data_IF_646018678480
#
_entry.id   IF_646018678480
#
_cell.length_a   1.000
_cell.length_b   1.000
_cell.length_c   1.000
_cell.angle_alpha   90.00
_cell.angle_beta   90.00
_cell.angle_gamma   90.00
#
_symmetry.space_group_name_H-M   'P 1'
#
loop_
_entity.id
_entity.type
_entity.pdbx_description
1 polymer ?
#
# COMPACT_ATOMS: atom_id res chain seq x y z
N UNK A 1 -18.79 -6.21 -19.79
CA UNK A 1 -18.08 -7.46 -19.07
C UNK A 1 -17.17 -6.56 -18.49
N UNK A 2 -17.08 -5.95 -17.30
CA UNK A 2 -16.58 -4.69 -16.99
C UNK A 2 -16.25 -4.39 -15.41
N UNK A 3 -16.32 -5.28 -14.64
CA UNK A 3 -16.52 -4.81 -13.13
C UNK A 3 -15.34 -5.40 -12.52
N UNK A 4 -14.91 -6.79 -12.99
CA UNK A 4 -14.01 -8.07 -12.93
C UNK A 4 -12.70 -7.40 -13.45
N UNK A 5 -12.32 -6.95 -14.59
CA UNK A 5 -11.24 -6.02 -14.75
C UNK A 5 -10.90 -4.96 -14.08
N UNK A 6 -11.30 -3.63 -13.34
CA UNK A 6 -11.23 -2.53 -12.98
C UNK A 6 -10.52 -3.27 -11.51
N UNK A 7 -11.83 -4.55 -10.88
CA UNK A 7 -11.44 -4.91 -9.59
C UNK A 7 -9.89 -5.40 -9.67
N UNK A 8 -9.60 -6.62 -10.81
CA UNK A 8 -7.97 -6.94 -10.28
C UNK A 8 -7.28 -5.61 -10.86
N UNK A 9 -7.47 -4.73 -11.79
CA UNK A 9 -6.63 -3.37 -11.54
C UNK A 9 -6.49 -3.00 -10.51
N UNK A 10 -7.42 -2.60 -9.95
CA UNK A 10 -7.13 -2.00 -8.30
C UNK A 10 -6.48 -2.95 -7.28
N UNK A 11 -6.57 -4.48 -7.85
CA UNK A 11 -6.17 -4.83 -6.67
C UNK A 11 -4.41 -5.20 -6.98
N UNK A 12 -3.96 -5.26 -7.96
CA UNK A 12 -2.82 -4.96 -8.36
C UNK A 12 -1.94 -4.06 -8.42
N UNK A 13 -2.37 -3.07 -8.27
CA UNK A 13 -1.63 -1.56 -8.13
C UNK A 13 -1.36 -1.38 -6.20
N UNK A 14 -2.74 -2.03 -5.92
CA UNK A 14 -2.36 -2.37 -4.47
C UNK A 14 -0.95 -3.25 -3.93
N UNK A 15 -1.40 -3.89 -4.81
CA UNK A 15 0.19 -5.69 -4.54
C UNK A 15 1.54 -4.66 -4.44
N UNK A 16 1.42 -3.72 -6.00
CA UNK A 16 2.46 -2.91 -6.28
C UNK A 16 3.22 -1.61 -5.12
N UNK A 17 2.13 -1.29 -4.19
CA UNK A 17 2.04 -0.11 -2.98
C UNK A 17 2.64 -1.13 -1.75
N UNK A 18 2.02 -2.43 -1.57
CA UNK A 18 2.48 -2.47 -0.17
C UNK A 18 4.18 -2.98 -0.66
N UNK A 19 4.35 -3.50 -1.68
CA UNK A 19 6.19 -3.96 -2.19
C UNK A 19 6.75 -2.70 -2.09
N UNK A 20 6.47 -1.66 -2.67
CA UNK A 20 6.98 -0.28 -2.49
C UNK A 20 7.36 -0.01 -0.76
N UNK A 21 6.51 0.01 -0.30
CA UNK A 21 6.36 0.33 1.24
C UNK A 21 7.21 -1.00 2.24
N UNK A 22 7.04 -1.85 2.36
CA UNK A 22 8.36 -2.89 2.10
C UNK A 22 10.04 -2.31 2.11
N UNK A 23 9.62 -2.16 1.02
CA UNK A 23 10.88 -2.03 0.11
C UNK A 23 11.74 -0.80 0.51
N UNK A 24 10.63 0.39 0.80
CA UNK A 24 11.26 1.66 1.61
C UNK A 24 11.25 1.52 3.07
N UNK A 25 10.80 1.16 3.57
CA UNK A 25 11.56 0.69 5.03
C UNK A 25 12.35 -0.41 4.76
N UNK A 26 12.72 -1.20 4.82
CA UNK A 26 13.68 -2.09 4.36
C UNK A 26 15.50 -1.38 4.03
N UNK A 27 14.69 -0.33 3.13
CA UNK A 27 15.93 0.66 2.14
C UNK A 27 16.57 1.74 3.79
N UNK A 28 15.14 2.28 4.39
CA UNK A 28 15.24 2.74 6.01
C UNK A 28 16.18 2.36 6.47
N UNK A 29 15.95 1.06 6.99
CA UNK A 29 16.43 0.15 8.22
C UNK A 29 18.14 0.31 7.99
N UNK A 30 18.01 0.10 6.40
CA UNK A 30 19.36 -0.59 6.28
C UNK A 30 20.35 1.11 6.00
N UNK A 31 19.70 2.15 6.28
CA UNK A 31 20.04 3.25 6.37
C UNK A 31 20.57 4.37 7.43
N UNK A 32 19.97 3.04 8.35
CA UNK A 32 19.91 4.06 9.51
C UNK A 32 19.36 5.51 10.19
N UNK A 33 18.68 5.53 8.98
CA UNK A 33 17.91 6.87 8.82
C UNK A 33 17.05 7.07 9.73
N UNK A 34 16.23 7.66 10.62
CA UNK A 34 15.02 7.25 11.23
C UNK A 34 14.13 8.04 10.57
N UNK A 35 14.77 9.34 10.14
CA UNK A 35 13.68 9.92 8.75
C UNK A 35 12.93 8.98 7.51
N UNK A 36 13.95 8.28 7.17
CA UNK A 36 13.71 7.17 6.22
C UNK A 36 12.24 5.81 6.57
N UNK A 37 12.72 6.05 7.60
CA UNK A 37 11.48 4.90 8.31
C UNK A 37 10.54 5.44 9.22
N UNK A 38 10.05 7.16 9.56
CA UNK A 38 9.14 7.56 9.55
C UNK A 38 8.33 7.94 8.82
N UNK A 39 8.83 7.96 7.66
CA UNK A 39 8.62 8.03 5.95
C UNK A 39 8.08 6.75 5.71
N UNK A 40 8.94 5.56 5.76
CA UNK A 40 8.25 4.30 5.15
C UNK A 40 6.61 4.10 6.00
N UNK A 41 6.47 4.30 7.74
CA UNK A 41 5.57 4.33 8.46
C UNK A 41 4.44 4.71 8.26
N UNK A 42 4.94 6.41 7.44
CA UNK A 42 3.08 7.02 7.06
C UNK A 42 3.01 6.30 5.71
N UNK A 43 3.79 6.15 4.86
CA UNK A 43 3.42 5.45 3.29
C UNK A 43 2.72 4.39 3.71
N UNK A 44 3.33 3.35 4.49
CA UNK A 44 2.84 1.94 4.90
C UNK A 44 0.85 2.49 5.34
N UNK A 45 0.93 3.31 6.49
CA UNK A 45 0.06 3.94 6.70
C UNK A 45 -1.29 4.33 6.05
N UNK A 46 -0.54 5.52 5.13
CA UNK A 46 -1.70 5.70 3.98
C UNK A 46 -1.48 4.63 2.83
N UNK A 47 -0.68 3.65 2.15
CA UNK A 47 -1.54 2.43 1.63
C UNK A 47 -2.64 2.19 2.58
N UNK A 48 -2.58 1.85 4.09
CA UNK A 48 -3.79 0.76 4.85
C UNK A 48 -4.91 1.46 4.16
N UNK A 49 -4.63 2.94 4.53
CA UNK A 49 -6.12 3.64 4.75
C UNK A 49 -6.82 3.93 3.25
N UNK A 50 -5.95 3.97 1.94
CA UNK A 50 -6.14 3.47 0.86
C UNK A 50 -6.39 2.15 0.66
N UNK A 51 -6.44 1.35 1.30
CA UNK A 51 -7.20 -0.05 1.25
C UNK A 51 -8.31 -0.23 1.55
N UNK A 52 -8.54 0.17 2.95
CA UNK A 52 -9.55 0.35 3.62
C UNK A 52 -11.09 0.56 2.63
N UNK A 53 -11.14 1.58 1.95
CA UNK A 53 -12.20 2.20 1.03
C UNK A 53 -12.39 0.96 -0.02
N UNK A 54 -11.68 0.57 -0.44
CA UNK A 54 -11.79 -0.29 -1.24
C UNK A 54 -12.14 -2.30 -1.18
N UNK A 55 -11.43 -2.43 0.22
CA UNK A 55 -11.96 -3.59 0.66
C UNK A 55 -13.50 -3.46 1.26
N UNK A 56 -13.49 -2.01 2.19
CA UNK A 56 -15.13 -1.94 2.79
C UNK A 56 -16.28 -1.34 1.42
N UNK A 57 -15.90 -1.54 0.07
CA UNK A 57 -17.12 -1.66 -0.56
C UNK A 57 -17.68 -3.21 -0.55
N UNK A 58 -17.89 -3.74 0.04
CA UNK A 58 -19.13 -4.74 0.02
C UNK A 58 -19.26 -4.69 1.90
N UNK A 59 -20.51 -4.47 2.21
CA UNK A 59 -21.50 -5.74 2.37
C UNK A 59 -22.72 -4.87 1.51
N UNK A 60 -23.11 -5.87 0.89
CA UNK A 60 -24.25 -5.96 0.26
C UNK A 60 -24.97 -4.91 -0.43
#
# INVERSE_FOLDING_TARGET
>A
MDEDRRRKFNLSGWGLFIVSAVFFMLAALRSGDPLGLLGGFFFLVACIVFLIPLLARRPD
#
